data_IF_152093335480
#
_entry.id   IF_152093335480
#
_cell.length_a   1.000
_cell.length_b   1.000
_cell.length_c   1.000
_cell.angle_alpha   90.00
_cell.angle_beta   90.00
_cell.angle_gamma   90.00
#
_symmetry.space_group_name_H-M   'P 1'
#
loop_
_entity.id
_entity.type
_entity.pdbx_description
1 polymer ?
#
# COMPACT_ATOMS: atom_id res chain seq x y z
N UNK A 1 -30.78 20.05 6.78
CA UNK A 1 -30.07 19.43 5.49
C UNK A 1 -28.99 18.49 6.31
N UNK A 2 -29.09 17.48 6.90
CA UNK A 2 -28.35 16.74 7.67
C UNK A 2 -26.83 16.65 7.07
N UNK A 3 -26.04 17.28 8.11
CA UNK A 3 -24.65 16.96 8.00
C UNK A 3 -23.69 15.72 7.53
N UNK A 4 -23.75 15.88 5.93
CA UNK A 4 -23.41 14.36 5.86
C UNK A 4 -21.91 14.17 6.86
N UNK A 5 -21.69 12.91 7.29
CA UNK A 5 -19.70 12.80 7.63
C UNK A 5 -18.89 13.29 6.82
N UNK A 6 -17.85 13.57 7.08
CA UNK A 6 -17.03 13.43 5.89
C UNK A 6 -16.87 12.95 5.47
N UNK A 7 -16.32 12.69 3.86
CA UNK A 7 -16.29 11.81 3.28
C UNK A 7 -14.70 11.17 3.29
N UNK A 8 -14.74 10.22 3.92
CA UNK A 8 -13.52 9.51 4.34
C UNK A 8 -12.63 8.71 2.88
N UNK A 9 -11.46 8.33 2.89
CA UNK A 9 -10.90 7.16 2.16
C UNK A 9 -10.51 6.20 2.83
N UNK A 10 -10.27 5.23 2.57
CA UNK A 10 -9.82 3.76 3.23
C UNK A 10 -8.42 4.39 3.76
N UNK A 11 -7.39 4.86 3.01
CA UNK A 11 -6.15 5.21 3.26
C UNK A 11 -5.86 6.11 4.51
N UNK A 12 -7.00 7.19 4.68
CA UNK A 12 -7.00 8.43 5.72
C UNK A 12 -7.11 7.24 7.12
N UNK A 13 -8.12 6.22 7.12
CA UNK A 13 -8.48 5.35 8.37
C UNK A 13 -7.63 4.42 8.69
N UNK A 14 -6.56 4.40 7.64
CA UNK A 14 -5.44 2.70 8.09
C UNK A 14 -4.34 3.30 8.68
N UNK A 15 -3.49 2.40 9.62
CA UNK A 15 -2.07 3.19 10.02
C UNK A 15 -1.45 3.59 8.72
N UNK A 16 -1.25 5.06 8.98
CA UNK A 16 -0.25 5.43 7.86
C UNK A 16 1.44 5.05 7.97
N UNK A 17 1.34 5.03 6.64
CA UNK A 17 2.99 4.42 6.46
C UNK A 17 3.44 6.45 6.20
N UNK A 18 4.51 5.52 6.18
CA UNK A 18 6.02 6.96 5.70
C UNK A 18 7.45 6.43 5.02
N UNK A 19 7.36 7.66 4.22
CA UNK A 19 8.69 7.42 3.42
C UNK A 19 9.80 7.98 3.95
N UNK A 20 11.19 7.78 3.75
CA UNK A 20 12.28 8.00 3.74
C UNK A 20 12.87 9.46 2.04
N UNK A 21 12.80 10.42 3.10
CA UNK A 21 12.98 11.23 1.61
C UNK A 21 14.85 11.30 1.32
N UNK A 22 15.44 10.72 1.84
CA UNK A 22 16.85 10.42 1.60
C UNK A 22 17.08 9.13 1.09
N UNK A 23 16.22 7.92 0.97
CA UNK A 23 16.02 7.07 -0.47
C UNK A 23 14.94 6.69 -1.01
N UNK A 24 13.90 6.70 -0.39
CA UNK A 24 12.71 5.97 -0.29
C UNK A 24 12.13 4.97 0.12
N UNK A 25 12.77 4.78 1.30
CA UNK A 25 12.28 3.63 2.09
C UNK A 25 11.05 3.83 2.53
N UNK A 26 9.63 3.05 2.49
CA UNK A 26 8.72 3.17 3.54
C UNK A 26 8.68 2.45 4.67
N UNK A 27 8.73 2.98 5.60
CA UNK A 27 7.99 2.80 6.88
C UNK A 27 6.90 2.05 6.85
N UNK A 28 6.11 0.35 6.78
CA UNK A 28 5.04 -0.01 7.33
C UNK A 28 4.47 -0.37 8.33
N UNK A 29 3.60 0.08 9.26
CA UNK A 29 3.45 -0.04 10.50
C UNK A 29 2.72 -1.39 10.67
N UNK A 30 2.35 -2.24 9.46
CA UNK A 30 1.78 -3.37 9.71
C UNK A 30 2.88 -4.04 9.56
N UNK A 31 4.09 -3.89 9.16
CA UNK A 31 5.09 -4.80 8.84
C UNK A 31 6.26 -4.63 9.83
N UNK A 32 6.39 -3.48 10.52
CA UNK A 32 7.27 -3.23 11.62
C UNK A 32 8.45 -2.68 10.72
N UNK A 33 10.00 -2.87 11.47
CA UNK A 33 11.25 -3.55 11.06
C UNK A 33 12.24 -4.13 11.97
N UNK A 34 12.28 -4.97 10.82
CA UNK A 34 13.05 -6.53 11.79
C UNK A 34 13.95 -6.48 11.41
N UNK A 35 14.91 -5.45 10.51
CA UNK A 35 16.30 -4.99 10.68
C UNK A 35 16.42 -4.23 12.50
N UNK A 36 15.81 -3.54 13.10
CA UNK A 36 15.54 -3.08 14.14
C UNK A 36 15.19 -3.81 15.21
N UNK A 37 14.53 -4.41 15.33
CA UNK A 37 13.59 -4.90 16.16
C UNK A 37 11.89 -4.24 16.61
N UNK A 38 11.82 -3.71 15.39
CA UNK A 38 10.62 -3.30 15.66
C UNK A 38 9.24 -4.09 15.10
N UNK A 39 8.43 -4.72 15.98
CA UNK A 39 7.29 -5.58 15.46
C UNK A 39 6.37 -4.91 14.59
N UNK A 40 6.05 -5.78 13.91
CA UNK A 40 4.61 -5.57 13.47
C UNK A 40 3.32 -4.74 14.05
N UNK A 41 2.87 -4.07 13.47
CA UNK A 41 1.75 -3.20 14.39
C UNK A 41 1.94 -1.61 15.54
N UNK A 42 3.73 -1.74 14.89
CA UNK A 42 4.16 -0.54 15.72
C UNK A 42 3.74 0.80 14.85
N UNK A 43 3.39 1.68 15.36
CA UNK A 43 2.18 3.00 14.92
C UNK A 43 4.50 3.84 14.65
N UNK A 44 4.33 4.84 13.29
CA UNK A 44 5.70 6.03 12.90
C UNK A 44 5.69 6.32 14.58
N UNK A 45 4.72 6.68 14.99
CA UNK A 45 4.60 7.77 16.52
C UNK A 45 5.51 7.30 17.44
N UNK A 46 5.31 6.13 17.74
CA UNK A 46 5.69 4.75 19.17
C UNK A 46 6.61 4.47 18.69
N UNK A 47 7.46 4.68 17.52
CA UNK A 47 9.07 4.11 17.11
C UNK A 47 9.85 5.50 18.19
N UNK A 48 11.05 4.10 18.77
CA UNK A 48 12.45 5.13 19.01
C UNK A 48 12.65 6.72 18.54
N UNK A 49 12.96 7.37 19.65
CA UNK A 49 13.31 8.42 19.16
C UNK A 49 15.12 8.52 18.01
N UNK A 50 15.32 7.49 18.54
CA UNK A 50 16.94 7.18 17.98
C UNK A 50 16.42 6.51 16.71
N UNK A 51 15.44 5.76 16.51
CA UNK A 51 15.17 4.98 15.24
C UNK A 51 15.33 5.23 13.85
N UNK A 52 16.59 4.87 13.25
CA UNK A 52 17.34 5.25 12.29
C UNK A 52 16.52 4.54 11.13
N UNK A 53 16.17 5.12 9.20
CA UNK A 53 16.04 4.24 8.11
C UNK A 53 17.12 2.94 8.05
N UNK A 54 16.57 2.17 8.01
CA UNK A 54 17.23 0.68 7.97
C UNK A 54 18.35 0.52 6.61
N UNK A 55 17.70 1.70 5.73
CA UNK A 55 18.40 1.38 4.58
C UNK A 55 19.61 2.14 4.58
N UNK A 56 19.36 3.74 4.98
CA UNK A 56 20.21 5.20 4.58
C UNK A 56 20.73 5.37 5.66
N UNK A 57 20.22 5.07 6.91
CA UNK A 57 20.57 5.52 8.57
C UNK A 57 20.30 7.33 8.65
N UNK A 58 19.29 7.50 7.66
CA UNK A 58 18.28 8.60 7.99
C UNK A 58 18.08 8.71 9.09
N UNK A 59 17.87 10.39 10.19
CA UNK A 59 17.09 9.96 11.14
C UNK A 59 15.99 10.31 11.00
N UNK A 60 14.37 9.66 12.07
CA UNK A 60 13.50 9.69 11.90
C UNK A 60 12.98 11.47 11.26
N UNK A 61 13.21 11.86 11.43
CA UNK A 61 12.93 13.09 10.82
C UNK A 61 12.61 13.91 9.10
N UNK A 62 13.60 12.68 8.65
CA UNK A 62 13.40 12.51 7.29
C UNK A 62 12.53 12.00 6.64
N UNK A 63 11.46 11.35 7.60
CA UNK A 63 10.11 10.83 6.75
C UNK A 63 9.72 11.53 6.59
N UNK A 64 8.11 11.40 5.19
CA UNK A 64 7.20 11.92 5.03
C UNK A 64 5.91 11.05 5.63
N UNK A 65 4.68 11.67 6.16
CA UNK A 65 3.46 10.31 6.06
C UNK A 65 3.12 10.43 4.32
N UNK A 66 2.67 9.26 4.02
CA UNK A 66 2.40 9.50 2.74
C UNK A 66 1.07 8.37 2.74
N UNK A 67 0.08 8.17 3.94
CA UNK A 67 -1.47 7.77 3.87
C UNK A 67 -0.64 5.92 4.26
N UNK A 68 -1.74 5.17 4.12
CA UNK A 68 -1.69 4.03 4.10
C UNK A 68 -1.37 3.10 3.03
N UNK A 69 -0.01 2.92 2.46
CA UNK A 69 0.04 2.00 0.95
C UNK A 69 -0.71 0.73 0.74
N UNK A 70 -1.25 0.27 1.82
CA UNK A 70 -1.61 -1.29 1.69
C UNK A 70 -3.39 -0.92 1.20
N UNK A 71 -4.26 0.02 1.37
CA UNK A 71 -5.23 0.45 1.38
C UNK A 71 -5.70 0.76 -0.19
N UNK A 72 -6.73 -0.02 -0.38
CA UNK A 72 -7.70 0.33 -1.57
C UNK A 72 -7.90 1.63 -1.67
N UNK A 73 -7.64 2.36 -3.03
CA UNK A 73 -7.59 3.76 -3.29
C UNK A 73 -9.42 4.09 -3.68
N UNK A 74 -9.58 5.09 -2.67
CA UNK A 74 -10.64 6.21 -2.98
C UNK A 74 -11.67 6.29 -1.73
N UNK A 75 -12.86 6.85 -2.08
CA UNK A 75 -13.65 7.45 -0.46
C UNK A 75 -14.40 5.93 -0.43
N UNK A 76 -14.47 5.70 1.00
CA UNK A 76 -15.27 4.13 1.36
C UNK A 76 -16.78 4.21 0.24
N UNK A 77 -17.11 5.06 -0.22
CA UNK A 77 -18.67 4.60 -0.62
C UNK A 77 -18.35 4.21 -2.23
N UNK A 78 -17.52 4.97 -2.80
CA UNK A 78 -17.06 3.63 -3.91
C UNK A 78 -16.53 2.69 -3.99
N UNK A 79 -16.06 1.76 -2.79
CA UNK A 79 -14.98 0.71 -2.97
C UNK A 79 -16.42 -0.33 -3.53
N UNK A 80 -17.31 -0.09 -3.27
CA UNK A 80 -18.62 -1.17 -3.21
C UNK A 80 -19.25 -1.01 -4.95
N UNK A 81 -18.49 -0.07 -5.74
CA UNK A 81 -19.46 0.26 -6.35
C UNK A 81 -18.49 -1.18 -7.91
N UNK A 82 -19.45 -1.28 -9.05
CA UNK A 82 -18.69 -2.53 -9.84
C UNK A 82 -18.59 -3.60 -9.42
N UNK A 83 -17.70 -4.34 -10.08
CA UNK A 83 -17.47 -5.29 -9.89
C UNK A 83 -16.54 -6.00 -9.22
N UNK A 84 -16.63 -4.93 -7.50
CA UNK A 84 -15.66 -5.56 -6.64
C UNK A 84 -14.19 -5.48 -6.49
N UNK A 85 -13.46 -5.19 -8.08
CA UNK A 85 -12.18 -4.73 -7.95
C UNK A 85 -11.69 -3.10 -7.60
N UNK A 86 -12.57 -2.77 -6.62
CA UNK A 86 -12.39 -1.32 -6.22
C UNK A 86 -11.86 -1.37 -4.51
N UNK A 87 -12.08 -2.39 -3.85
CA UNK A 87 -11.71 -3.16 -2.47
C UNK A 87 -10.53 -3.54 -2.57
N UNK A 88 -9.57 -3.46 -3.80
CA UNK A 88 -8.33 -4.76 -3.80
C UNK A 88 -7.44 -3.34 -3.64
N UNK A 89 -6.31 -4.14 -3.18
CA UNK A 89 -5.53 -3.35 -2.90
C UNK A 89 -4.41 -3.34 -3.84
N UNK A 90 -3.59 -2.45 -3.99
CA UNK A 90 -2.44 -2.34 -4.94
C UNK A 90 -1.84 -3.33 -5.74
N UNK A 91 -1.49 -4.16 -4.67
CA UNK A 91 -0.64 -5.11 -4.87
C UNK A 91 -1.38 -6.34 -5.58
N UNK A 92 -2.65 -6.69 -4.83
CA UNK A 92 -4.36 -7.30 -5.51
C UNK A 92 -4.50 -7.32 -7.13
N UNK A 93 -4.59 -5.86 -6.83
CA UNK A 93 -4.80 -5.36 -8.40
C UNK A 93 -4.42 -5.46 -9.24
N UNK A 94 -2.25 -5.32 -9.16
CA UNK A 94 -1.55 -5.75 -10.46
C UNK A 94 -0.97 -7.13 -10.51
N UNK A 95 -1.46 -8.22 -9.13
CA UNK A 95 -1.46 -9.50 -9.76
C UNK A 95 -2.50 -9.88 -10.91
N UNK A 96 -3.35 -9.67 -10.03
CA UNK A 96 -4.75 -9.63 -11.13
C UNK A 96 -4.92 -9.39 -12.96
N UNK A 97 -4.25 -8.44 -13.02
CA UNK A 97 -3.71 -7.38 -14.36
C UNK A 97 -2.90 -8.16 -14.77
N UNK A 98 -1.45 -8.72 -14.11
CA UNK A 98 -0.40 -9.25 -14.79
C UNK A 98 -0.81 -10.58 -15.09
N UNK A 99 -1.50 -11.39 -14.05
CA UNK A 99 -1.77 -12.71 -14.19
C UNK A 99 -2.93 -12.82 -15.58
N UNK A 100 -3.47 -11.97 -15.86
CA UNK A 100 -4.77 -11.93 -16.99
C UNK A 100 -3.92 -11.48 -18.21
N UNK A 101 -3.12 -10.41 -18.33
CA UNK A 101 -2.40 -10.12 -19.23
C UNK A 101 -1.23 -11.49 -19.83
N UNK A 102 -0.88 -12.12 -18.69
CA UNK A 102 -0.21 -13.41 -19.22
C UNK A 102 -0.84 -14.41 -19.63
N UNK A 103 -1.54 -14.60 -19.00
CA UNK A 103 -2.48 -15.71 -19.42
C UNK A 103 -3.49 -15.67 -20.72
N UNK A 104 -3.44 -14.47 -20.55
CA UNK A 104 -4.43 -14.13 -22.22
C UNK A 104 -3.33 -13.86 -23.44
N UNK A 105 -1.88 -13.77 -23.22
CA UNK A 105 -0.59 -13.97 -23.69
C UNK A 105 -0.21 -15.16 -24.46
N UNK A 106 -0.29 -16.13 -23.31
CA UNK A 106 0.38 -17.41 -23.95
C UNK A 106 -0.63 -18.39 -24.10
N UNK A 107 -2.49 -17.70 -23.87
CA UNK A 107 -3.83 -18.08 -25.14
C UNK A 107 -2.96 -18.08 -26.20
N UNK A 108 -3.03 -17.03 -26.75
CA UNK A 108 -2.78 -16.48 -28.09
C UNK A 108 -2.13 -16.96 -28.69
N UNK A 109 -0.80 -17.29 -28.01
CA UNK A 109 0.62 -18.18 -28.33
C UNK A 109 0.46 -19.56 -28.89
N UNK A 110 -0.54 -19.92 -27.87
CA UNK A 110 -1.11 -21.43 -27.97
C UNK A 110 -1.54 -21.52 -29.62
N UNK A 111 -2.47 -20.56 -29.63
CA UNK A 111 -3.26 -20.94 -31.30
C UNK A 111 -2.05 -20.66 -32.35
N UNK A 112 -0.70 -20.48 -32.18
CA UNK A 112 -0.06 -20.56 -33.53
C UNK A 112 0.53 -21.52 -33.42
N UNK A 113 0.32 -22.72 -32.31
CA UNK A 113 0.70 -23.95 -32.29
C UNK A 113 -0.53 -25.04 -32.53
N UNK A 114 -1.76 -24.55 -34.01
CA UNK A 114 -2.71 -25.20 -34.17
C UNK A 114 -2.45 -25.63 -35.50
N UNK A 115 -1.63 -25.03 -36.20
CA UNK A 115 -1.42 -25.28 -37.32
C UNK A 115 -0.09 -26.85 -37.70
#
# INVERSE_FOLDING_TARGET
MTERAPEQTLAEQAPSSYECRACGYVYDPTKGDSNRNVPGGTLYKDLPDDWRCPVCSAPKIQFINIGAVNAPSGFQENLTYGFGVNRMTPAQKNLLIFAALGLGFLFFLSLYGLN
#
